data_IF_482194781547
#
_entry.id   IF_482194781547
#
_cell.length_a   1.000
_cell.length_b   1.000
_cell.length_c   1.000
_cell.angle_alpha   90.00
_cell.angle_beta   90.00
_cell.angle_gamma   90.00
#
_symmetry.space_group_name_H-M   'P 1'
#
loop_
_entity.id
_entity.type
_entity.pdbx_description
1 polymer ?
#
# COMPACT_ATOMS: atom_id res chain seq x y z
N UNK A 1 -13.61 -31.26 -8.93
CA UNK A 1 -13.21 -30.60 -8.02
C UNK A 1 -11.74 -29.66 -8.53
N UNK A 2 -11.63 -29.99 -9.61
CA UNK A 2 -10.60 -29.12 -10.12
C UNK A 2 -10.49 -27.56 -10.65
N UNK A 3 -11.87 -27.46 -11.24
CA UNK A 3 -12.65 -26.31 -11.42
C UNK A 3 -12.80 -25.65 -10.10
N UNK A 4 -13.41 -26.35 -9.59
CA UNK A 4 -13.96 -25.45 -8.01
C UNK A 4 -12.15 -24.80 -7.63
N UNK A 5 -11.87 -25.64 -7.59
CA UNK A 5 -10.51 -25.37 -6.89
C UNK A 5 -9.75 -24.08 -7.40
N UNK A 6 -9.81 -24.05 -9.04
CA UNK A 6 -9.41 -22.98 -9.71
C UNK A 6 -10.14 -21.86 -9.35
N UNK A 7 -11.40 -21.64 -9.34
CA UNK A 7 -12.44 -20.63 -9.35
C UNK A 7 -12.26 -19.88 -7.90
N UNK A 8 -11.52 -20.89 -6.70
CA UNK A 8 -11.41 -20.76 -5.24
C UNK A 8 -9.84 -19.74 -5.12
N UNK A 9 -9.01 -20.50 -6.18
CA UNK A 9 -7.64 -19.94 -6.04
C UNK A 9 -7.40 -18.64 -6.83
N UNK A 10 -8.36 -18.59 -7.45
CA UNK A 10 -8.28 -16.86 -8.66
C UNK A 10 -9.02 -15.95 -7.61
N UNK A 11 -10.05 -16.45 -6.75
CA UNK A 11 -10.25 -15.24 -5.92
C UNK A 11 -9.48 -15.23 -4.61
N UNK A 12 -8.86 -16.43 -4.20
CA UNK A 12 -7.80 -16.03 -3.12
C UNK A 12 -6.18 -15.83 -3.53
N UNK A 13 -5.48 -15.51 -4.78
CA UNK A 13 -5.27 -15.03 -5.75
C UNK A 13 -4.99 -13.40 -5.28
N UNK A 14 -6.58 -13.12 -5.56
CA UNK A 14 -6.69 -11.38 -5.55
C UNK A 14 -6.53 -10.77 -4.02
N UNK A 15 -7.31 -11.99 -3.46
CA UNK A 15 -7.42 -11.26 -2.01
C UNK A 15 -5.59 -11.26 -1.37
N UNK A 16 -4.76 -12.21 -1.99
CA UNK A 16 -3.50 -12.36 -1.01
C UNK A 16 -2.85 -11.43 -1.77
N UNK A 17 -2.84 -10.97 -2.90
CA UNK A 17 -2.30 -9.77 -3.70
C UNK A 17 -2.94 -8.57 -3.45
N UNK A 18 -3.62 -8.35 -2.78
CA UNK A 18 -4.24 -7.00 -2.13
C UNK A 18 -3.61 -6.55 -1.02
N UNK A 19 -3.47 -8.23 0.16
CA UNK A 19 -2.96 -8.35 1.09
C UNK A 19 -1.29 -7.48 1.68
N UNK A 20 -0.72 -8.79 -0.07
CA UNK A 20 0.39 -8.34 0.26
C UNK A 20 0.87 -7.09 -0.39
N UNK A 21 0.21 -6.21 -1.23
CA UNK A 21 0.17 -4.54 -1.42
C UNK A 21 0.26 -3.72 -0.11
N UNK A 22 -1.09 -3.81 0.78
CA UNK A 22 -1.40 -3.79 1.78
C UNK A 22 0.17 -3.89 2.75
N UNK A 23 0.60 -4.70 3.11
CA UNK A 23 2.15 -5.14 3.56
C UNK A 23 3.30 -4.14 3.12
N UNK A 24 3.38 -4.68 1.56
CA UNK A 24 4.18 -3.77 1.09
C UNK A 24 4.41 -2.25 1.17
N UNK A 25 3.61 -1.44 1.31
CA UNK A 25 3.14 -0.43 1.02
C UNK A 25 3.27 -0.05 3.09
N UNK A 26 2.45 -0.71 3.76
CA UNK A 26 2.94 -0.03 5.30
C UNK A 26 4.11 -0.50 5.52
N UNK A 27 4.82 -1.73 5.43
CA UNK A 27 5.97 -1.84 5.52
C UNK A 27 7.47 -0.45 5.07
N UNK A 28 7.13 -0.54 3.69
CA UNK A 28 7.83 0.32 3.23
C UNK A 28 7.55 1.72 3.59
N UNK A 29 6.69 2.66 3.78
CA UNK A 29 6.07 4.14 4.89
C UNK A 29 6.62 3.82 5.84
N UNK A 30 6.86 2.68 6.76
CA UNK A 30 7.96 2.70 7.93
C UNK A 30 8.70 2.86 8.07
N UNK A 31 9.65 2.10 7.27
CA UNK A 31 11.30 2.27 6.73
C UNK A 31 11.66 3.28 6.05
N UNK A 32 10.74 4.03 5.26
CA UNK A 32 11.55 5.48 4.91
C UNK A 32 11.20 6.07 5.95
N UNK A 33 10.15 6.19 6.73
CA UNK A 33 9.67 7.16 7.65
C UNK A 33 11.42 7.06 8.83
N UNK A 34 11.48 5.69 9.11
CA UNK A 34 13.16 5.75 10.08
C UNK A 34 14.01 6.00 9.22
N UNK A 35 14.68 6.00 8.15
CA UNK A 35 14.98 6.61 7.05
C UNK A 35 15.54 7.84 7.19
N UNK A 36 14.21 8.62 7.00
CA UNK A 36 14.47 9.88 6.32
C UNK A 36 13.35 11.02 7.59
N UNK A 37 12.78 10.42 8.46
CA UNK A 37 12.10 11.05 9.12
C UNK A 37 10.35 11.34 8.63
N UNK A 38 10.09 10.78 7.47
CA UNK A 38 8.93 11.07 6.80
C UNK A 38 8.84 10.04 5.78
N UNK A 39 7.77 10.20 5.28
CA UNK A 39 7.44 9.12 4.11
C UNK A 39 6.61 10.31 3.32
N UNK A 40 6.85 10.25 1.97
CA UNK A 40 6.11 11.42 0.99
C UNK A 40 5.70 10.59 -0.27
N UNK A 41 4.32 10.66 -0.76
CA UNK A 41 3.90 10.19 -1.95
C UNK A 41 5.37 10.31 -3.02
N UNK A 42 6.31 11.07 -3.26
CA UNK A 42 6.78 10.84 -4.21
C UNK A 42 7.89 9.80 -3.44
N UNK A 43 8.39 9.31 -2.68
CA UNK A 43 9.55 8.69 -2.56
C UNK A 43 8.73 6.86 -2.28
N UNK A 44 7.36 6.54 -2.31
CA UNK A 44 6.86 5.46 -2.31
C UNK A 44 6.73 5.48 -3.88
N UNK A 45 7.02 6.54 -4.59
CA UNK A 45 6.85 6.16 -6.19
C UNK A 45 8.15 5.85 -6.59
N UNK A 46 9.08 6.50 -6.06
CA UNK A 46 10.49 6.13 -6.03
C UNK A 46 10.62 4.69 -5.89
N UNK A 47 10.25 4.21 -4.55
CA UNK A 47 10.62 2.54 -3.93
C UNK A 47 9.96 1.68 -4.64
N UNK A 48 8.77 2.12 -5.05
CA UNK A 48 8.09 1.19 -5.63
C UNK A 48 8.35 1.03 -6.85
N UNK A 49 8.91 2.10 -7.75
CA UNK A 49 9.07 2.43 -9.14
C UNK A 49 7.93 2.39 -10.16
N UNK A 50 6.95 3.32 -9.68
CA UNK A 50 5.50 2.99 -10.18
C UNK A 50 5.20 4.80 -10.13
N UNK A 51 4.28 5.24 -11.03
CA UNK A 51 3.65 6.38 -11.31
C UNK A 51 3.13 7.17 -9.63
N UNK A 52 3.07 8.04 -9.79
CA UNK A 52 2.87 9.13 -8.53
C UNK A 52 1.00 8.45 -8.44
N UNK A 53 0.37 8.88 -9.75
CA UNK A 53 -0.79 8.40 -9.36
C UNK A 53 -1.45 6.87 -9.16
N UNK A 54 -0.36 5.68 -9.62
CA UNK A 54 -0.63 4.64 -9.02
C UNK A 54 -0.04 4.58 -7.35
N UNK A 55 0.45 5.35 -6.35
CA UNK A 55 0.71 5.72 -5.39
C UNK A 55 -0.23 5.90 -4.66
N UNK A 56 -0.61 7.26 -5.14
CA UNK A 56 -1.96 7.97 -4.81
C UNK A 56 -3.28 6.80 -4.75
N UNK A 57 -3.80 6.01 -5.69
CA UNK A 57 -4.79 5.27 -5.41
C UNK A 57 -4.56 4.08 -4.81
N UNK A 58 -2.88 3.61 -4.24
CA UNK A 58 -2.91 2.42 -3.07
C UNK A 58 -3.10 3.36 -2.03
N UNK A 59 -2.71 4.73 -1.55
CA UNK A 59 -2.42 5.14 -0.58
C UNK A 59 -4.05 5.72 0.10
N UNK A 60 -4.68 5.86 -1.04
CA UNK A 60 -6.34 6.38 -0.90
C UNK A 60 -7.14 4.72 -0.12
N UNK A 61 -6.95 3.96 -0.99
CA UNK A 61 -6.93 2.50 -0.69
C UNK A 61 -6.80 2.07 0.78
N UNK A 62 -5.65 2.49 1.32
CA UNK A 62 -5.25 2.55 2.38
C UNK A 62 -5.76 3.43 3.89
N UNK A 63 -5.88 4.62 3.51
CA UNK A 63 -6.90 5.17 4.13
C UNK A 63 -7.84 4.67 4.64
N UNK A 64 -8.77 4.42 3.62
CA UNK A 64 -10.03 4.21 3.32
C UNK A 64 -9.99 2.99 4.40
N UNK A 65 -9.08 1.89 4.43
CA UNK A 65 -9.03 0.84 5.03
C UNK A 65 -8.48 0.86 6.19
N UNK A 66 -8.32 2.09 6.96
CA UNK A 66 -7.78 2.42 8.32
C UNK A 66 -6.46 2.00 8.32
N UNK A 67 -5.37 1.48 7.42
CA UNK A 67 -3.85 1.35 7.21
C UNK A 67 -2.69 2.50 7.25
N UNK A 68 -3.22 3.73 7.22
CA UNK A 68 -2.11 5.01 6.52
C UNK A 68 -3.30 6.39 6.75
N UNK A 69 -2.38 7.08 7.21
CA UNK A 69 -3.06 8.43 7.55
C UNK A 69 -2.37 9.55 6.29
N UNK A 70 -2.66 10.23 6.09
CA UNK A 70 -2.06 11.69 5.48
C UNK A 70 -2.39 12.93 6.10
N UNK A 71 -1.46 14.22 6.58
CA UNK A 71 -1.77 15.08 6.85
C UNK A 71 -3.00 15.92 5.29
N UNK A 72 -3.75 16.76 6.24
CA UNK A 72 -4.43 17.10 4.91
C UNK A 72 -4.01 18.67 4.30
N UNK A 73 -2.90 19.33 4.48
CA UNK A 73 -2.13 20.08 3.71
C UNK A 73 -0.35 19.59 3.19
N UNK A 74 -0.21 18.25 4.00
CA UNK A 74 1.00 17.16 3.46
C UNK A 74 0.74 16.27 2.45
N UNK A 75 1.44 16.26 2.15
CA UNK A 75 2.42 14.91 1.03
C UNK A 75 2.82 14.21 1.94
N UNK A 76 3.20 13.57 3.39
CA UNK A 76 3.33 12.96 4.21
C UNK A 76 2.36 11.65 4.70
N UNK A 77 3.07 10.88 4.52
CA UNK A 77 1.99 9.43 4.88
C UNK A 77 2.61 8.39 6.27
N UNK A 78 1.70 8.51 6.59
CA UNK A 78 1.71 7.67 8.35
C UNK A 78 1.18 6.69 8.55
N UNK A 79 1.88 5.23 8.99
CA UNK A 79 1.41 4.17 9.11
C UNK A 79 -0.10 4.25 10.39
N UNK A 80 -1.00 3.97 10.23
CA UNK A 80 -2.13 3.69 11.39
C UNK A 80 -1.73 1.86 12.19
N UNK A 81 -0.98 2.31 13.28
CA UNK A 81 -0.55 0.44 13.67
C UNK A 81 -0.93 1.10 15.52
#
# INVERSE_FOLDING_TARGET
MRQQQQVSSHLRTRRDHATELTQDYVEAIAELEQQTGECRIRDLARHFEVSHVTVNRTVARLKRDGFAHTEPYGQSVDTIV
#
